data_IF_817066949197
#
_entry.id   IF_817066949197
#
_cell.length_a   1.000
_cell.length_b   1.000
_cell.length_c   1.000
_cell.angle_alpha   90.00
_cell.angle_beta   90.00
_cell.angle_gamma   90.00
#
_symmetry.space_group_name_H-M   'P 1'
#
loop_
_entity.id
_entity.type
_entity.pdbx_description
1 polymer ?
#
# COMPACT_ATOMS: atom_id res chain seq x y z
N UNK A 1 -10.59 12.80 10.07
CA UNK A 1 -9.68 13.01 8.51
C UNK A 1 -8.66 13.24 9.84
N UNK A 2 -8.41 14.56 10.44
CA UNK A 2 -7.27 14.93 11.31
C UNK A 2 -7.02 13.72 12.05
N UNK A 3 -7.06 12.96 13.30
CA UNK A 3 -7.34 11.86 13.86
C UNK A 3 -6.30 11.21 12.76
N UNK A 4 -6.82 10.27 11.52
CA UNK A 4 -6.33 9.82 10.72
C UNK A 4 -4.56 9.95 10.41
N UNK A 5 -5.01 11.09 9.84
CA UNK A 5 -3.58 11.65 9.35
C UNK A 5 -2.13 11.98 9.81
N UNK A 6 -3.04 11.98 11.61
CA UNK A 6 -1.76 12.26 12.62
C UNK A 6 -1.17 10.47 12.52
N UNK A 7 -2.30 9.72 12.53
CA UNK A 7 -1.68 8.16 12.85
C UNK A 7 -1.11 7.54 11.78
N UNK A 8 -1.34 8.18 10.41
CA UNK A 8 -0.84 7.73 9.52
C UNK A 8 0.52 8.64 9.67
N UNK A 9 0.95 9.99 9.79
CA UNK A 9 2.01 10.60 10.36
C UNK A 9 3.29 9.58 10.57
N UNK A 10 2.44 9.77 11.78
CA UNK A 10 3.25 8.77 12.91
C UNK A 10 4.27 7.38 12.09
N UNK A 11 3.40 7.01 11.49
CA UNK A 11 4.34 5.71 10.48
C UNK A 11 4.84 6.09 9.81
N UNK A 12 5.29 7.11 9.13
CA UNK A 12 6.04 7.10 8.36
C UNK A 12 7.68 7.45 8.37
N UNK A 13 7.97 6.21 7.75
CA UNK A 13 9.09 6.30 7.99
C UNK A 13 10.64 6.12 6.88
N UNK A 14 10.98 7.44 6.58
CA UNK A 14 12.40 7.08 5.56
C UNK A 14 11.89 8.30 4.70
N UNK A 15 12.40 7.94 3.36
CA UNK A 15 12.58 8.44 1.62
C UNK A 15 11.25 8.90 1.32
N UNK A 16 11.02 7.31 0.73
CA UNK A 16 9.78 7.50 -0.52
C UNK A 16 8.62 6.67 0.17
N UNK A 17 7.68 7.76 0.51
CA UNK A 17 6.08 6.93 0.66
C UNK A 17 4.99 6.80 -0.09
N UNK A 18 4.51 5.73 -0.43
CA UNK A 18 2.58 6.12 -0.78
C UNK A 18 2.02 5.65 -0.01
N UNK A 19 1.02 6.87 0.35
CA UNK A 19 -0.16 6.57 1.34
C UNK A 19 -1.38 6.51 0.57
N UNK A 20 -1.84 5.59 0.53
CA UNK A 20 -3.23 4.96 -0.25
C UNK A 20 -4.42 4.97 0.57
N UNK A 21 -5.05 5.80 0.52
CA UNK A 21 -6.05 6.80 1.48
C UNK A 21 -7.14 6.97 0.43
N UNK A 22 -8.49 6.11 0.30
CA UNK A 22 -9.42 6.63 -0.57
C UNK A 22 -10.09 7.09 -0.03
N UNK A 23 -10.76 8.30 -0.83
CA UNK A 23 -11.89 9.54 -0.51
C UNK A 23 -11.33 10.16 0.47
N UNK A 24 -9.47 10.51 0.27
CA UNK A 24 -8.94 11.73 0.87
C UNK A 24 -9.34 13.21 -0.11
N UNK A 25 -9.36 14.29 0.83
CA UNK A 25 -9.93 15.23 0.63
C UNK A 25 -8.47 16.57 0.67
N UNK A 26 -8.29 17.63 0.31
CA UNK A 26 -7.40 18.58 0.59
C UNK A 26 -7.47 18.95 1.79
N UNK A 27 -8.17 18.88 2.89
CA UNK A 27 -8.00 18.69 4.00
C UNK A 27 -7.21 17.79 4.76
N UNK A 28 -7.48 16.46 4.26
CA UNK A 28 -6.54 15.49 4.89
C UNK A 28 -5.06 15.93 4.10
N UNK A 29 -4.58 16.08 3.04
CA UNK A 29 -3.74 16.37 2.81
C UNK A 29 -2.94 17.80 3.40
N UNK A 30 -3.57 18.69 3.97
CA UNK A 30 -2.90 19.79 4.89
C UNK A 30 -2.62 18.88 6.16
N UNK A 31 -3.75 18.56 6.39
CA UNK A 31 -3.27 17.62 7.81
C UNK A 31 -2.12 16.89 7.97
N UNK A 32 -1.62 15.90 6.60
CA UNK A 32 -0.42 15.31 6.92
C UNK A 32 1.00 16.34 6.49
N UNK A 33 0.56 17.64 5.71
CA UNK A 33 1.65 18.38 5.30
C UNK A 33 1.90 19.18 7.24
N UNK A 34 1.00 19.61 7.92
CA UNK A 34 1.15 20.33 9.45
C UNK A 34 1.68 19.00 10.24
N UNK A 35 1.62 17.82 10.25
CA UNK A 35 2.41 16.33 11.03
C UNK A 35 3.48 16.43 10.68
N UNK A 36 4.07 16.55 9.22
CA UNK A 36 5.36 16.34 8.87
C UNK A 36 6.41 18.04 8.59
N UNK A 37 7.56 17.59 9.93
CA UNK A 37 8.72 18.79 9.75
C UNK A 37 9.15 19.24 8.37
N UNK A 38 9.24 20.54 7.85
CA UNK A 38 9.95 20.39 6.87
C UNK A 38 8.84 19.97 5.34
N UNK A 39 7.69 19.75 5.69
CA UNK A 39 7.24 19.40 4.24
C UNK A 39 6.67 20.77 3.33
N UNK A 40 6.68 19.99 2.00
CA UNK A 40 5.78 21.10 0.88
C UNK A 40 4.52 20.50 0.39
N UNK A 41 3.69 20.75 0.23
CA UNK A 41 2.26 20.59 -0.43
C UNK A 41 2.36 20.94 -1.57
N UNK A 42 2.90 19.85 -2.83
CA UNK A 42 2.80 20.39 -3.97
C UNK A 42 1.28 20.17 -4.49
N UNK A 43 0.79 21.02 -5.52
CA UNK A 43 -0.97 20.86 -6.23
C UNK A 43 -0.73 21.04 -7.71
N UNK A 44 0.42 21.30 -8.18
CA UNK A 44 0.47 21.58 -9.48
C UNK A 44 1.01 20.33 -10.08
N UNK A 45 0.65 20.24 -10.92
CA UNK A 45 1.27 18.71 -12.15
C UNK A 45 2.42 19.78 -12.84
N UNK A 46 2.54 20.71 -12.91
CA UNK A 46 3.62 21.87 -13.38
C UNK A 46 4.57 21.93 -12.73
N UNK A 47 4.99 21.95 -11.27
CA UNK A 47 5.67 21.96 -10.21
C UNK A 47 7.39 22.21 -10.96
N UNK A 48 7.66 23.71 -11.52
CA UNK A 48 9.07 23.67 -12.04
C UNK A 48 10.31 23.95 -11.02
N UNK A 49 9.74 24.31 -9.76
CA UNK A 49 10.73 24.59 -8.55
C UNK A 49 12.07 23.34 -8.07
N UNK A 50 13.13 24.15 -7.96
CA UNK A 50 14.12 23.21 -7.61
C UNK A 50 13.76 22.50 -6.25
N UNK A 51 14.23 20.88 -6.49
CA UNK A 51 14.60 19.86 -5.41
C UNK A 51 15.18 20.57 -4.30
N UNK A 52 15.06 20.26 -3.26
CA UNK A 52 16.03 20.59 -2.15
C UNK A 52 15.64 19.15 -1.46
N UNK A 53 16.87 18.71 -0.38
CA UNK A 53 17.34 17.54 -0.24
C UNK A 53 16.94 17.10 1.06
N UNK A 54 16.68 18.53 1.65
CA UNK A 54 16.03 18.13 3.42
C UNK A 54 14.72 18.05 3.45
N UNK A 55 14.03 19.02 2.39
CA UNK A 55 12.59 19.01 2.36
C UNK A 55 11.78 17.68 1.82
N UNK A 56 10.93 17.46 2.66
CA UNK A 56 9.54 16.27 2.42
C UNK A 56 8.42 17.04 1.36
N UNK A 57 8.20 16.60 0.12
CA UNK A 57 7.25 16.88 -1.00
C UNK A 57 6.35 16.12 -0.57
N UNK A 58 5.00 16.52 -0.75
CA UNK A 58 3.55 15.62 -0.52
C UNK A 58 2.78 16.56 -1.98
N UNK A 59 2.45 15.17 -2.55
CA UNK A 59 1.91 15.67 -3.95
C UNK A 59 0.53 14.13 -3.87
N UNK A 60 -0.53 14.59 -5.07
CA UNK A 60 -1.39 13.48 -5.29
C UNK A 60 -0.88 12.75 -5.95
N UNK A 61 -1.54 11.70 -6.82
CA UNK A 61 -1.59 11.25 -7.51
C UNK A 61 -1.87 11.76 -9.10
N UNK A 62 -2.05 11.62 -10.03
CA UNK A 62 -0.72 11.14 -10.48
C UNK A 62 0.15 12.68 -10.26
N UNK A 63 1.79 11.41 -10.12
CA UNK A 63 2.64 12.46 -9.51
C UNK A 63 3.45 13.44 -10.50
N UNK A 64 3.79 14.47 -10.29
CA UNK A 64 4.11 15.50 -11.05
C UNK A 64 5.70 14.78 -12.08
N UNK A 65 6.02 14.96 -12.59
CA UNK A 65 7.26 14.66 -13.51
C UNK A 65 8.25 15.22 -12.55
N UNK A 66 8.69 16.14 -12.47
CA UNK A 66 9.46 16.87 -11.22
C UNK A 66 9.76 15.95 -10.42
N UNK A 67 8.63 16.05 -9.19
CA UNK A 67 9.01 15.03 -8.14
C UNK A 67 9.22 13.85 -8.39
N UNK A 68 9.31 13.15 -9.39
CA UNK A 68 9.56 11.49 -9.36
C UNK A 68 11.24 11.58 -9.00
N UNK A 69 11.85 12.77 -8.98
CA UNK A 69 13.31 12.42 -8.58
C UNK A 69 13.78 12.79 -7.27
N UNK A 70 12.21 13.23 -6.57
CA UNK A 70 12.74 13.94 -5.03
C UNK A 70 13.15 12.96 -4.43
N UNK A 71 14.04 12.71 -3.45
CA UNK A 71 14.95 11.72 -2.73
C UNK A 71 13.38 11.34 -0.96
N UNK A 72 13.29 12.70 -0.81
CA UNK A 72 11.83 12.67 0.12
C UNK A 72 10.40 12.97 -0.09
N UNK A 73 9.84 11.83 -1.13
CA UNK A 73 8.34 12.15 -1.51
C UNK A 73 7.13 11.27 -0.87
N UNK A 74 6.25 11.66 -0.23
CA UNK A 74 5.18 11.55 -0.14
C UNK A 74 4.13 11.31 -1.40
N UNK A 75 3.16 10.23 -1.58
CA UNK A 75 2.55 10.27 -2.69
C UNK A 75 1.04 9.61 -2.18
N UNK A 76 0.28 10.51 -2.14
CA UNK A 76 -1.42 10.20 -1.60
C UNK A 76 -2.18 9.70 -3.11
N UNK A 77 -3.10 8.85 -2.40
CA UNK A 77 -3.81 8.38 -3.59
C UNK A 77 -5.01 7.25 -2.79
N UNK A 78 -6.09 6.89 -4.09
CA UNK A 78 -7.23 6.36 -3.80
C UNK A 78 -6.73 4.33 -4.04
N UNK A 79 -6.05 4.50 -5.41
CA UNK A 79 -5.45 3.12 -5.37
C UNK A 79 -4.14 2.76 -4.89
N UNK A 80 -3.78 1.69 -5.19
CA UNK A 80 -2.02 1.34 -6.00
C UNK A 80 -1.90 0.81 -7.02
N UNK A 81 -0.36 0.50 -7.59
CA UNK A 81 -0.59 0.01 -9.08
C UNK A 81 0.76 -0.92 -8.57
N UNK A 82 1.25 -1.51 -9.02
CA UNK A 82 2.52 -2.77 -9.09
C UNK A 82 3.69 -1.57 -9.41
N UNK A 83 3.40 -0.76 -10.49
CA UNK A 83 4.48 0.33 -10.52
C UNK A 83 4.69 1.37 -9.98
N UNK A 84 3.56 2.09 -8.89
CA UNK A 84 3.48 2.44 -7.55
C UNK A 84 3.97 1.62 -6.64
N UNK A 85 3.82 0.56 -6.32
CA UNK A 85 4.61 -0.08 -5.29
C UNK A 85 5.70 -0.45 -5.06
N UNK A 86 5.83 -0.29 -6.53
CA UNK A 86 7.72 -0.51 -6.55
C UNK A 86 8.85 0.84 -6.55
N UNK A 87 7.90 1.88 -6.92
CA UNK A 87 8.63 3.01 -6.94
C UNK A 87 8.88 3.36 -5.63
N UNK A 88 8.20 3.01 -4.27
CA UNK A 88 8.08 3.61 -3.23
C UNK A 88 8.89 2.46 -1.95
N UNK A 89 8.97 3.04 -1.05
CA UNK A 89 9.59 2.30 0.21
C UNK A 89 8.87 1.71 0.63
N UNK A 90 8.19 2.55 1.29
CA UNK A 90 7.26 2.13 2.60
C UNK A 90 5.98 2.35 1.24
N UNK A 91 4.76 1.92 1.74
CA UNK A 91 3.74 1.69 1.46
C UNK A 91 2.36 1.44 2.37
N UNK A 92 1.69 2.78 2.75
CA UNK A 92 0.77 2.46 3.70
C UNK A 92 -1.09 2.22 2.84
N UNK A 93 -1.28 1.72 3.41
CA UNK A 93 -2.60 1.07 2.57
C UNK A 93 -3.31 1.27 3.83
N UNK A 94 -4.94 2.48 4.05
CA UNK A 94 -5.83 2.21 4.47
C UNK A 94 -7.17 2.02 3.83
N UNK A 95 -7.80 0.96 3.81
CA UNK A 95 -8.42 0.23 3.05
C UNK A 95 -10.14 1.14 3.18
N UNK A 96 -10.91 1.54 1.38
CA UNK A 96 -12.01 1.84 2.03
C UNK A 96 -12.68 1.30 3.25
N UNK A 97 -12.94 0.11 2.92
CA UNK A 97 -13.91 -0.44 4.06
C UNK A 97 -13.84 -0.38 5.26
N UNK A 98 -12.28 -0.40 5.93
CA UNK A 98 -11.48 -0.09 7.02
C UNK A 98 -12.25 1.34 7.47
N UNK A 99 -11.75 2.23 6.42
CA UNK A 99 -12.06 3.34 6.67
C UNK A 99 -13.14 3.72 7.18
N UNK A 100 -14.32 2.99 6.51
CA UNK A 100 -16.06 2.93 6.59
C UNK A 100 -16.24 2.66 8.20
N UNK A 101 -15.70 1.37 8.26
CA UNK A 101 -15.68 0.43 9.70
C UNK A 101 -15.37 1.59 10.88
N UNK A 102 -14.35 1.92 10.81
CA UNK A 102 -13.68 3.29 11.55
C UNK A 102 -14.73 4.58 11.88
N UNK A 103 -15.83 4.89 11.13
CA UNK A 103 -16.17 5.77 10.80
C UNK A 103 -15.44 6.96 10.11
N UNK A 104 -14.79 6.87 9.29
CA UNK A 104 -13.82 8.38 8.45
C UNK A 104 -14.70 8.28 7.12
N UNK A 105 -15.29 7.21 6.96
CA UNK A 105 -15.66 7.21 5.38
C UNK A 105 -17.27 7.12 5.53
N UNK A 106 -18.38 7.12 4.53
CA UNK A 106 -19.89 6.66 4.73
C UNK A 106 -20.21 5.93 3.94
N UNK A 107 -20.69 5.28 4.21
CA UNK A 107 -21.86 4.35 3.15
C UNK A 107 -22.31 5.03 1.95
N UNK A 108 -22.31 4.47 0.77
CA UNK A 108 -22.49 5.10 -0.51
C UNK A 108 -23.72 4.19 -1.14
N UNK A 109 -24.40 5.12 -1.87
CA UNK A 109 -24.86 4.36 -3.32
C UNK A 109 -24.19 4.29 -4.77
N UNK A 110 -24.78 3.19 -5.37
CA UNK A 110 -24.29 2.98 -6.57
C UNK A 110 -26.19 2.41 -7.22
N UNK A 111 -26.44 3.05 -8.07
CA UNK A 111 -27.10 2.96 -9.52
C UNK A 111 -27.05 3.11 -10.85
N UNK A 112 -27.00 1.78 -11.41
CA UNK A 112 -26.82 1.51 -12.58
C UNK A 112 -28.06 1.06 -13.16
N UNK A 113 -27.61 2.07 -14.48
CA UNK A 113 -29.02 2.44 -15.33
C UNK A 113 -28.26 1.72 -16.84
N UNK A 114 -29.23 1.16 -17.93
CA UNK A 114 -29.15 0.51 -18.67
C UNK A 114 -29.08 1.71 -19.75
N UNK A 115 -28.19 1.72 -20.71
CA UNK A 115 -28.27 2.65 -21.68
C UNK A 115 -28.54 2.12 -23.32
N UNK A 116 -29.47 2.35 -24.16
CA UNK A 116 -28.79 1.64 -25.72
C UNK A 116 -28.59 2.18 -26.50
N UNK A 117 -27.66 3.53 -25.94
CA UNK A 117 -26.94 4.60 -27.21
C UNK A 117 -25.36 3.48 -27.19
N UNK A 118 -24.75 3.29 -28.13
CA UNK A 118 -23.23 2.97 -27.96
C UNK A 118 -22.23 4.24 -27.31
N UNK A 119 -21.31 4.13 -26.49
CA UNK A 119 -20.47 5.00 -26.20
C UNK A 119 -19.80 5.91 -26.21
N UNK A 120 -19.33 5.61 -28.09
CA UNK A 120 -18.84 6.18 -29.06
C UNK A 120 -19.81 7.26 -29.73
N UNK A 121 -20.91 7.07 -29.70
CA UNK A 121 -22.23 7.93 -30.41
C UNK A 121 -22.60 8.87 -29.51
N UNK A 122 -23.22 10.56 -29.77
CA UNK A 122 -23.58 11.43 -28.54
C UNK A 122 -25.48 10.75 -28.87
N UNK A 123 -25.86 11.08 -27.44
CA UNK A 123 -27.52 10.53 -27.28
C UNK A 123 -28.04 11.62 -26.51
N UNK A 124 -28.81 12.49 -27.05
CA UNK A 124 -29.61 13.30 -26.37
C UNK A 124 -30.46 12.83 -25.45
N UNK A 125 -30.97 11.76 -25.14
CA UNK A 125 -32.00 10.97 -23.83
C UNK A 125 -30.65 10.45 -22.86
N UNK A 126 -29.17 10.19 -23.12
CA UNK A 126 -28.66 9.99 -22.26
C UNK A 126 -28.07 11.62 -21.60
N UNK A 127 -27.98 12.47 -22.29
CA UNK A 127 -27.45 13.46 -21.96
C UNK A 127 -28.69 14.48 -20.99
N UNK A 128 -29.85 14.42 -21.57
CA UNK A 128 -30.53 14.75 -20.94
C UNK A 128 -30.95 14.50 -19.38
N UNK A 129 -30.75 12.50 -19.53
CA UNK A 129 -30.82 11.78 -18.09
C UNK A 129 -30.01 12.53 -17.03
N UNK A 130 -28.52 12.87 -18.02
CA UNK A 130 -27.15 13.29 -17.04
C UNK A 130 -27.63 14.88 -16.37
N UNK A 131 -28.15 15.57 -17.21
CA UNK A 131 -28.69 17.07 -16.86
C UNK A 131 -29.85 17.31 -16.20
N UNK A 132 -30.68 15.97 -15.90
CA UNK A 132 -31.63 16.12 -14.70
C UNK A 132 -30.92 15.75 -13.60
N UNK A 133 -29.95 15.72 -13.38
CA UNK A 133 -29.46 15.46 -11.77
C UNK A 133 -28.72 17.06 -11.53
N UNK A 134 -28.95 17.10 -10.33
CA UNK A 134 -28.32 18.27 -9.55
C UNK A 134 -27.25 18.06 -9.14
N UNK A 135 -26.57 19.01 -9.49
CA UNK A 135 -25.21 19.31 -8.85
C UNK A 135 -24.42 18.07 -8.72
N UNK A 136 -24.17 17.22 -10.35
CA UNK A 136 -23.39 16.25 -10.97
C UNK A 136 -22.31 16.41 -11.89
N UNK A 137 -20.96 15.56 -11.03
CA UNK A 137 -19.83 15.34 -11.92
C UNK A 137 -20.01 14.43 -12.60
N UNK A 138 -19.41 14.25 -14.27
CA UNK A 138 -19.82 13.52 -14.95
C UNK A 138 -18.69 13.10 -15.75
N UNK A 139 -18.46 12.10 -15.90
CA UNK A 139 -17.63 11.37 -16.81
C UNK A 139 -18.02 10.72 -18.19
N UNK A 140 -18.12 11.96 -19.06
CA UNK A 140 -18.81 11.83 -20.57
C UNK A 140 -18.37 10.06 -20.93
N UNK A 141 -19.59 9.76 -21.99
CA UNK A 141 -19.07 8.97 -22.70
C UNK A 141 -18.37 8.96 -23.83
N UNK A 142 -17.86 10.27 -24.31
CA UNK A 142 -16.86 10.51 -25.35
C UNK A 142 -16.24 12.10 -25.26
N UNK A 143 -15.87 12.40 -26.05
CA UNK A 143 -15.31 14.29 -26.23
C UNK A 143 -16.76 14.73 -26.51
N UNK A 144 -17.46 14.69 -27.62
CA UNK A 144 -18.34 15.55 -27.71
C UNK A 144 -19.55 15.54 -26.97
N UNK A 145 -20.08 14.47 -26.15
CA UNK A 145 -20.80 14.74 -25.48
C UNK A 145 -20.14 15.07 -23.63
N UNK A 146 -19.09 15.41 -23.51
CA UNK A 146 -18.58 16.12 -23.17
C UNK A 146 -18.64 17.39 -23.18
N UNK A 147 -18.45 18.07 -24.33
CA UNK A 147 -18.77 19.29 -24.75
C UNK A 147 -20.48 20.08 -25.26
N UNK A 148 -21.04 19.06 -25.21
CA UNK A 148 -22.62 19.73 -24.74
C UNK A 148 -22.91 19.72 -23.51
N UNK A 149 -22.43 18.65 -22.79
CA UNK A 149 -22.36 18.44 -21.33
C UNK A 149 -21.87 19.87 -20.65
N UNK A 150 -21.02 20.54 -20.76
CA UNK A 150 -20.07 21.45 -20.53
C UNK A 150 -20.92 22.78 -21.10
N UNK A 151 -21.35 23.08 -22.22
CA UNK A 151 -22.33 24.31 -22.48
C UNK A 151 -23.20 24.36 -21.89
N UNK A 152 -24.06 23.12 -21.20
CA UNK A 152 -24.93 23.03 -20.02
C UNK A 152 -24.87 23.52 -18.98
N UNK A 153 -23.74 23.70 -18.77
CA UNK A 153 -23.06 24.14 -17.24
C UNK A 153 -22.77 23.13 -16.98
N UNK A 154 -22.35 21.71 -16.56
CA UNK A 154 -22.66 20.53 -16.09
C UNK A 154 -21.26 20.57 -15.92
N UNK A 155 -20.61 20.50 -15.03
CA UNK A 155 -18.94 19.82 -14.49
C UNK A 155 -18.65 18.09 -15.34
N UNK A 156 -17.56 18.77 -16.38
CA UNK A 156 -17.23 17.42 -16.90
C UNK A 156 -16.10 16.92 -16.08
N UNK A 157 -15.47 16.00 -15.59
CA UNK A 157 -14.16 15.59 -15.32
C UNK A 157 -13.62 14.54 -16.18
N UNK A 158 -12.00 14.69 -15.75
CA UNK A 158 -11.10 13.13 -16.32
C UNK A 158 -11.03 12.51 -15.47
N UNK A 159 -10.55 11.32 -15.42
CA UNK A 159 -10.30 9.83 -14.84
C UNK A 159 -8.79 10.33 -14.22
N UNK A 160 -8.12 11.43 -14.32
CA UNK A 160 -6.92 12.16 -13.45
C UNK A 160 -7.07 13.36 -13.17
N UNK A 161 -7.91 14.48 -13.39
CA UNK A 161 -8.40 15.43 -12.88
C UNK A 161 -9.69 15.71 -12.32
N UNK A 162 -9.84 15.18 -11.28
CA UNK A 162 -10.83 14.91 -10.37
C UNK A 162 -10.56 16.37 -9.59
N UNK A 163 -11.66 17.21 -8.99
CA UNK A 163 -11.91 18.02 -7.92
C UNK A 163 -11.42 17.52 -6.92
N UNK A 164 -11.03 18.34 -5.85
CA UNK A 164 -10.09 18.27 -4.59
C UNK A 164 -11.28 17.82 -3.43
N UNK A 165 -12.42 18.07 -3.71
CA UNK A 165 -13.89 18.65 -2.98
C UNK A 165 -15.00 18.30 -3.57
N UNK A 166 -15.49 17.16 -3.81
CA UNK A 166 -16.70 17.31 -4.30
C UNK A 166 -17.76 17.30 -3.23
N UNK A 167 -17.93 18.66 -2.88
CA UNK A 167 -19.24 18.51 -2.01
C UNK A 167 -20.36 17.79 -2.20
N UNK A 168 -20.81 17.15 -1.73
CA UNK A 168 -22.05 15.51 -1.79
C UNK A 168 -22.38 15.79 -2.97
N UNK A 169 -22.42 15.31 -4.17
CA UNK A 169 -23.20 15.19 -5.39
C UNK A 169 -23.45 13.33 -6.01
N UNK A 170 -23.56 13.55 -6.53
CA UNK A 170 -23.87 12.18 -8.17
C UNK A 170 -22.86 12.61 -8.61
N UNK A 171 -21.76 11.07 -9.19
CA UNK A 171 -20.90 10.95 -9.77
C UNK A 171 -21.80 9.85 -11.04
N UNK A 172 -21.23 10.47 -12.16
CA UNK A 172 -22.20 9.73 -13.34
C UNK A 172 -20.55 9.44 -13.96
N UNK A 173 -21.06 7.98 -14.48
CA UNK A 173 -19.93 7.43 -15.67
C UNK A 173 -20.97 7.31 -16.40
N UNK A 174 -20.49 7.81 -17.66
CA UNK A 174 -21.11 7.41 -19.04
C UNK A 174 -20.54 6.60 -20.13
N UNK A 175 -19.05 5.95 -19.37
CA UNK A 175 -18.02 5.48 -20.11
C UNK A 175 -17.90 4.02 -19.46
N UNK A 176 -17.31 2.66 -19.74
CA UNK A 176 -16.87 1.50 -19.06
C UNK A 176 -15.56 2.34 -18.71
N UNK A 177 -14.70 2.37 -17.75
CA UNK A 177 -13.44 2.32 -17.53
C UNK A 177 -12.76 1.29 -17.58
N UNK A 178 -11.43 0.99 -18.05
CA UNK A 178 -10.65 -0.04 -18.94
C UNK A 178 -10.16 -0.55 -17.39
N UNK A 179 -9.76 -0.27 -16.43
CA UNK A 179 -9.39 -0.32 -15.54
C UNK A 179 -9.07 0.08 -14.04
N UNK A 180 -9.25 -1.47 -12.56
CA UNK A 180 -10.11 -1.26 -11.82
C UNK A 180 -9.43 0.27 -11.15
N UNK A 181 -7.88 0.64 -11.24
CA UNK A 181 -7.72 1.72 -10.86
C UNK A 181 -7.68 3.20 -10.85
N UNK A 182 -8.59 3.25 -12.42
CA UNK A 182 -9.48 4.30 -12.91
C UNK A 182 -10.63 4.54 -12.05
N UNK A 183 -11.29 3.12 -11.94
CA UNK A 183 -12.47 3.04 -11.18
C UNK A 183 -12.63 3.70 -9.61
N UNK A 184 -11.55 3.11 -9.23
CA UNK A 184 -11.35 3.54 -7.75
C UNK A 184 -11.31 4.80 -7.51
N UNK A 185 -10.42 6.05 -8.63
CA UNK A 185 -10.28 7.28 -8.98
C UNK A 185 -11.69 7.55 -9.29
N UNK A 186 -12.10 7.57 -9.86
CA UNK A 186 -14.01 8.17 -9.95
C UNK A 186 -14.74 7.81 -8.21
N UNK A 187 -14.45 6.72 -8.12
CA UNK A 187 -15.22 6.15 -7.03
C UNK A 187 -14.82 6.32 -5.67
N UNK A 188 -13.64 7.04 -5.23
CA UNK A 188 -13.34 8.23 -4.42
C UNK A 188 -14.29 9.02 -4.15
N UNK A 189 -14.74 9.68 -5.10
CA UNK A 189 -15.96 10.94 -4.84
C UNK A 189 -16.83 10.75 -4.34
N UNK A 190 -17.18 9.76 -4.42
CA UNK A 190 -18.65 9.03 -3.63
C UNK A 190 -18.81 8.41 -2.24
N UNK A 191 -17.28 7.89 -1.86
CA UNK A 191 -17.30 7.66 -0.43
C UNK A 191 -16.99 8.51 0.59
N UNK A 192 -17.91 9.37 0.63
CA UNK A 192 -18.80 10.41 1.43
C UNK A 192 -20.19 10.85 1.49
N UNK A 193 -20.58 9.51 1.48
CA UNK A 193 -22.35 9.68 1.37
C UNK A 193 -22.58 9.35 0.11
N UNK A 194 -22.12 9.78 -0.99
CA UNK A 194 -22.14 10.25 -2.07
C UNK A 194 -23.11 9.10 -2.92
N UNK A 195 -23.18 9.11 -4.60
CA UNK A 195 -24.16 8.21 -5.45
C UNK A 195 -23.65 8.40 -6.20
N UNK A 196 -23.05 6.82 -6.85
CA UNK A 196 -22.59 6.69 -8.67
C UNK A 196 -23.46 6.38 -9.44
N UNK A 197 -23.81 6.96 -9.99
CA UNK A 197 -24.84 6.30 -11.20
C UNK A 197 -24.15 5.90 -12.30
N UNK A 198 -23.74 4.67 -12.49
CA UNK A 198 -23.14 3.98 -13.61
C UNK A 198 -24.14 3.84 -15.19
N UNK A 199 -23.44 4.57 -16.06
CA UNK A 199 -24.29 4.45 -17.28
C UNK A 199 -23.98 3.25 -18.54
N UNK A 200 -23.08 2.48 -17.97
CA UNK A 200 -21.65 1.96 -18.65
C UNK A 200 -21.45 0.89 -18.21
N UNK A 201 -22.09 0.02 -17.04
CA UNK A 201 -21.92 -1.42 -16.46
C UNK A 201 -20.56 -1.32 -15.88
N UNK A 202 -20.00 0.04 -14.99
CA UNK A 202 -18.84 -0.37 -14.31
C UNK A 202 -19.30 -1.23 -12.98
N UNK A 203 -20.79 -1.51 -12.61
CA UNK A 203 -21.27 -1.98 -11.65
C UNK A 203 -20.61 -3.20 -10.68
N UNK A 204 -20.06 -4.37 -11.95
CA UNK A 204 -18.95 -5.15 -11.46
C UNK A 204 -17.87 -5.03 -10.90
N UNK A 205 -17.52 -3.51 -11.34
CA UNK A 205 -15.84 -2.59 -10.40
C UNK A 205 -16.39 -2.61 -8.94
N UNK A 206 -17.42 -2.34 -8.55
CA UNK A 206 -17.90 -2.68 -7.56
C UNK A 206 -18.04 -4.04 -6.32
N UNK A 207 -17.17 -4.51 -6.57
CA UNK A 207 -17.31 -5.87 -5.61
C UNK A 207 -15.69 -5.72 -4.90
N UNK A 208 -16.37 -5.88 -3.40
CA UNK A 208 -15.74 -5.99 -2.45
C UNK A 208 -13.91 -5.79 -2.43
N UNK A 209 -14.04 -7.25 -3.10
CA UNK A 209 -12.49 -8.24 -3.63
C UNK A 209 -11.53 -7.08 -4.47
N UNK A 210 -12.25 -6.32 -5.47
CA UNK A 210 -12.02 -6.02 -6.74
C UNK A 210 -11.21 -4.41 -5.98
N UNK A 211 -12.31 -4.02 -5.07
CA UNK A 211 -11.80 -2.36 -4.71
C UNK A 211 -10.62 -2.87 -3.91
N UNK A 212 -10.61 -3.67 -2.80
CA UNK A 212 -9.45 -4.07 -2.21
C UNK A 212 -8.30 -4.34 -2.23
N UNK A 213 -8.44 -5.40 -3.58
CA UNK A 213 -6.84 -5.48 -4.75
C UNK A 213 -6.57 -4.27 -5.15
N UNK A 214 -7.66 -3.71 -5.43
CA UNK A 214 -7.31 -2.27 -6.44
C UNK A 214 -6.43 -1.48 -5.76
N UNK A 215 -7.19 -1.31 -4.64
CA UNK A 215 -6.30 -0.26 -3.09
C UNK A 215 -4.82 -1.04 -3.20
N UNK A 216 -4.93 -1.93 -2.94
CA UNK A 216 -3.09 -2.90 -2.13
C UNK A 216 -2.45 -2.92 -4.04
N UNK A 217 -3.09 -2.48 -4.80
CA UNK A 217 -2.24 -2.28 -5.73
C UNK A 217 -1.70 -3.44 -6.88
N UNK A 218 -2.86 -4.45 -6.89
CA UNK A 218 -3.13 -5.64 -7.43
C UNK A 218 -3.27 -5.24 -9.07
N UNK A 219 -4.11 -4.40 -9.59
CA UNK A 219 -4.52 -3.92 -10.91
C UNK A 219 -3.37 -3.06 -11.34
N UNK A 220 -3.17 -2.99 -12.36
CA UNK A 220 -2.29 -2.04 -13.68
C UNK A 220 -3.47 -1.06 -13.70
N UNK A 221 -2.73 0.21 -13.65
CA UNK A 221 -3.23 1.32 -14.35
C UNK A 221 -3.38 1.27 -15.92
N UNK A 222 -4.76 1.27 -16.25
CA UNK A 222 -4.58 1.41 -18.04
C UNK A 222 -4.58 2.81 -18.63
N UNK A 223 -3.93 3.03 -19.99
CA UNK A 223 -4.69 4.57 -20.26
C UNK A 223 -5.80 4.63 -20.82
N UNK A 224 -6.55 5.71 -20.12
CA UNK A 224 -8.10 6.23 -20.20
C UNK A 224 -8.42 7.12 -21.88
N UNK A 225 -8.99 6.19 -22.79
CA UNK A 225 -9.22 7.02 -23.91
C UNK A 225 -10.37 7.11 -24.51
N UNK A 226 -10.83 8.05 -25.49
CA UNK A 226 -12.37 7.48 -25.72
C UNK A 226 -12.37 8.65 -27.07
N UNK A 227 -11.79 7.96 -28.41
CA UNK A 227 -12.51 8.78 -29.87
C UNK A 227 -14.20 8.50 -29.99
N UNK A 228 -14.77 9.95 -29.82
CA UNK A 228 -15.96 9.87 -30.22
C UNK A 228 -15.75 9.70 -31.69
N UNK A 229 -17.28 9.18 -32.22
CA UNK A 229 -18.07 9.56 -33.81
C UNK A 229 -19.17 10.31 -33.42
N UNK A 230 -19.09 11.86 -34.40
CA UNK A 230 -20.08 12.12 -34.55
C UNK A 230 -21.15 12.30 -35.28
N UNK A 231 -21.68 10.77 -35.10
CA UNK A 231 -22.75 10.25 -35.06
C UNK A 231 -23.92 10.10 -34.22
N UNK A 232 -25.04 10.81 -34.74
CA UNK A 232 -26.27 11.23 -33.28
C UNK A 232 -26.94 9.72 -33.36
N UNK A 233 -27.24 9.05 -32.46
CA UNK A 233 -28.36 8.05 -32.48
C UNK A 233 -29.81 8.99 -32.70
N UNK A 234 -30.55 8.23 -33.72
CA UNK A 234 -31.96 9.15 -34.06
C UNK A 234 -32.81 8.67 -33.03
N UNK A 235 -32.79 7.62 -32.28
CA UNK A 235 -33.43 6.57 -31.70
C UNK A 235 -33.45 6.36 -30.27
N UNK A 236 -33.11 7.46 -29.62
CA UNK A 236 -32.65 7.52 -28.24
C UNK A 236 -33.43 6.88 -26.94
N UNK A 237 -33.18 6.02 -26.20
CA UNK A 237 -34.46 5.49 -25.22
C UNK A 237 -33.95 6.12 -24.07
N UNK A 238 -34.47 6.83 -23.20
CA UNK A 238 -34.48 6.86 -21.55
C UNK A 238 -33.55 5.88 -20.97
N UNK A 239 -32.35 6.05 -20.08
CA UNK A 239 -31.44 5.34 -19.23
C UNK A 239 -32.68 4.37 -18.31
N UNK A 240 -32.48 2.83 -18.00
CA UNK A 240 -33.34 2.53 -17.16
C UNK A 240 -33.16 1.69 -16.27
N UNK A 241 -33.37 2.06 -14.99
CA UNK A 241 -32.82 1.92 -14.13
C UNK A 241 -32.42 -0.17 -14.08
N UNK A 242 -31.40 -0.65 -13.69
CA UNK A 242 -31.21 -1.96 -13.18
C UNK A 242 -30.70 -2.37 -12.34
N UNK A 243 -30.29 -1.85 -11.61
CA UNK A 243 -29.11 -2.21 -9.74
C UNK A 243 -29.54 -0.75 -9.43
N UNK A 244 -30.06 -0.87 -8.24
CA UNK A 244 -29.78 0.06 -6.84
C UNK A 244 -28.88 -1.01 -6.00
N UNK A 245 -28.26 -0.71 -5.30
CA UNK A 245 -27.44 -0.78 -4.10
C UNK A 245 -26.92 0.04 -3.03
N UNK A 246 -26.98 -0.41 -1.58
CA UNK A 246 -25.93 0.39 -0.99
C UNK A 246 -24.80 -0.16 -0.05
N UNK A 247 -23.56 0.39 -0.41
CA UNK A 247 -22.33 -0.16 -0.66
C UNK A 247 -21.77 0.06 1.21
N UNK A 248 -22.37 -0.89 1.68
CA UNK A 248 -21.44 -0.99 3.17
C UNK A 248 -20.54 -2.00 2.88
N UNK A 249 -19.00 -1.69 4.28
CA UNK A 249 -18.66 -2.91 4.77
C UNK A 249 -18.98 -3.98 4.81
N UNK A 250 -18.17 -5.37 4.42
CA UNK A 250 -18.52 -6.39 4.64
C UNK A 250 -18.03 -6.75 6.52
N UNK A 251 -18.79 -7.50 7.14
CA UNK A 251 -18.36 -8.12 8.35
C UNK A 251 -17.38 -9.44 8.41
N UNK A 252 -15.52 -9.45 8.35
CA UNK A 252 -14.62 -10.05 7.61
C UNK A 252 -13.73 -10.00 9.35
N UNK A 253 -13.15 -11.26 9.13
CA UNK A 253 -12.60 -11.70 10.54
C UNK A 253 -10.77 -10.57 9.84
N UNK A 254 -10.26 -10.14 11.29
CA UNK A 254 -9.47 -9.40 11.60
C UNK A 254 -8.07 -9.61 11.12
N UNK A 255 -7.17 -9.02 9.57
CA UNK A 255 -6.67 -9.50 9.18
C UNK A 255 -4.79 -8.90 10.20
N UNK A 256 -3.87 -9.63 10.71
CA UNK A 256 -3.02 -9.57 11.25
C UNK A 256 -1.71 -9.58 10.60
N UNK A 257 -0.89 -8.47 11.02
CA UNK A 257 1.02 -9.11 10.51
C UNK A 257 1.35 -8.27 11.85
N UNK A 258 2.46 -9.31 12.34
CA UNK A 258 3.51 -8.31 13.23
C UNK A 258 3.54 -9.84 14.11
N UNK A 259 4.98 -9.40 14.69
CA UNK A 259 5.61 -10.09 15.37
C UNK A 259 5.97 -11.46 14.82
N UNK A 260 6.44 -11.24 13.65
CA UNK A 260 6.88 -13.22 12.66
C UNK A 260 5.85 -13.43 12.64
N UNK A 261 4.28 -13.36 12.65
CA UNK A 261 3.21 -14.21 12.19
C UNK A 261 2.09 -12.89 11.44
N UNK A 262 1.65 -14.07 10.81
CA UNK A 262 0.51 -13.54 9.90
C UNK A 262 -0.23 -14.95 9.79
N UNK A 263 -1.52 -13.55 10.68
CA UNK A 263 -3.03 -14.43 11.08
C UNK A 263 -4.38 -13.64 10.71
N UNK A 264 -5.40 -14.63 10.57
CA UNK A 264 -6.83 -13.67 10.63
C UNK A 264 -7.82 -14.74 11.68
N UNK A 265 -8.30 -13.71 11.71
CA UNK A 265 -9.39 -13.79 12.70
C UNK A 265 -8.98 -14.92 13.95
N UNK A 266 -7.01 -14.64 14.30
CA UNK A 266 -6.80 -15.04 15.40
C UNK A 266 -6.03 -16.24 14.75
N UNK A 267 -6.73 -16.66 13.79
CA UNK A 267 -6.11 -18.18 13.06
C UNK A 267 -4.38 -17.98 12.59
N UNK A 268 -3.63 -18.77 12.75
CA UNK A 268 -2.42 -18.56 12.08
C UNK A 268 -2.20 -18.96 10.74
N UNK A 269 -1.72 -17.94 9.67
CA UNK A 269 -2.04 -18.64 8.07
C UNK A 269 -1.01 -18.86 7.58
N UNK A 270 0.27 -17.65 8.31
CA UNK A 270 1.77 -18.22 8.02
C UNK A 270 3.12 -17.33 9.22
N UNK A 271 4.20 -17.59 8.70
CA UNK A 271 5.19 -16.90 9.91
C UNK A 271 6.15 -16.34 8.82
N UNK A 272 6.66 -15.12 9.29
CA UNK A 272 8.20 -14.87 8.52
C UNK A 272 9.09 -14.44 9.45
N UNK A 273 10.08 -14.43 8.72
CA UNK A 273 11.31 -13.43 9.36
C UNK A 273 12.27 -13.31 8.33
N UNK A 274 13.56 -12.03 8.61
CA UNK A 274 14.70 -12.13 8.22
C UNK A 274 15.69 -12.71 9.10
N UNK A 275 16.60 -13.89 8.00
CA UNK A 275 17.61 -14.70 8.50
C UNK A 275 18.88 -14.16 7.34
N UNK A 276 20.02 -14.41 7.57
CA UNK A 276 21.03 -14.46 6.91
C UNK A 276 20.49 -14.15 5.25
N UNK A 277 20.80 -12.60 5.54
CA UNK A 277 19.91 -11.70 4.12
C UNK A 277 18.88 -11.93 3.33
N UNK A 278 17.79 -13.05 4.19
CA UNK A 278 16.93 -13.73 3.30
C UNK A 278 15.81 -13.08 4.09
N UNK A 279 14.63 -13.12 3.50
CA UNK A 279 12.78 -13.12 3.99
C UNK A 279 12.86 -14.76 3.91
N UNK A 280 12.13 -14.98 4.73
CA UNK A 280 11.87 -16.75 4.93
C UNK A 280 10.17 -16.42 5.45
N UNK A 281 9.47 -16.95 4.38
CA UNK A 281 8.01 -17.12 4.85
C UNK A 281 7.74 -19.10 5.20
N UNK A 282 7.05 -19.23 6.35
CA UNK A 282 6.49 -20.52 6.46
C UNK A 282 5.13 -20.65 6.62
N UNK A 283 4.89 -21.47 5.54
CA UNK A 283 3.45 -21.57 5.37
C UNK A 283 3.04 -22.65 4.94
N UNK A 284 1.41 -23.74 5.54
CA UNK A 284 1.05 -24.86 5.04
C UNK A 284 0.28 -24.92 4.70
N UNK A 285 0.91 -25.58 2.84
CA UNK A 285 -0.19 -26.47 1.70
C UNK A 285 -0.55 -27.58 2.34
N UNK A 286 -0.73 -28.29 3.17
CA UNK A 286 -0.38 -29.61 3.84
C UNK A 286 0.50 -30.06 4.50
N UNK A 287 1.42 -29.84 3.77
CA UNK A 287 2.73 -29.99 4.68
C UNK A 287 3.95 -28.48 5.34
N UNK A 288 4.51 -28.31 5.63
CA UNK A 288 4.91 -27.43 6.40
C UNK A 288 6.33 -26.70 5.71
N UNK A 289 6.64 -25.66 4.47
CA UNK A 289 7.10 -25.26 3.73
C UNK A 289 7.38 -24.52 4.09
N UNK A 290 8.79 -24.12 4.07
CA UNK A 290 9.30 -22.22 3.99
C UNK A 290 9.76 -21.95 2.87
N UNK A 291 9.50 -20.55 2.47
CA UNK A 291 10.11 -20.56 0.91
C UNK A 291 10.74 -19.09 1.57
N UNK A 292 11.78 -18.85 1.12
CA UNK A 292 13.10 -18.60 1.10
C UNK A 292 13.45 -17.30 0.19
N UNK A 293 13.17 -16.19 0.05
CA UNK A 293 13.81 -15.43 -1.26
C UNK A 293 15.03 -13.97 -0.56
N UNK A 294 15.53 -13.35 -1.24
CA UNK A 294 16.48 -12.15 -0.93
C UNK A 294 15.21 -10.78 -0.56
N UNK A 295 14.49 -11.32 -1.07
CA UNK A 295 13.26 -9.85 -1.13
C UNK A 295 11.63 -10.48 -1.06
N UNK A 296 10.88 -9.79 -0.44
CA UNK A 296 9.37 -10.35 -0.95
C UNK A 296 9.17 -10.91 -2.39
N UNK A 297 8.50 -11.69 -2.54
CA UNK A 297 8.40 -12.14 -3.83
C UNK A 297 6.35 -12.10 -4.06
N UNK A 298 6.10 -11.69 -5.16
CA UNK A 298 4.49 -11.79 -5.00
C UNK A 298 4.41 -13.46 -5.26
N UNK A 299 4.99 -13.98 -6.19
CA UNK A 299 4.41 -15.32 -6.09
C UNK A 299 4.52 -16.30 -4.99
N UNK A 300 5.54 -15.82 -3.67
CA UNK A 300 5.19 -16.59 -2.43
C UNK A 300 3.97 -16.16 -2.34
N UNK A 301 3.61 -15.22 -2.27
CA UNK A 301 2.12 -14.47 -1.11
C UNK A 301 0.90 -15.29 -2.27
N UNK A 302 0.83 -15.08 -3.94
CA UNK A 302 -0.30 -15.21 -4.76
C UNK A 302 0.87 -16.06 -5.65
N UNK A 303 0.14 -17.28 -5.53
CA UNK A 303 0.82 -18.23 -6.80
C UNK A 303 -0.87 -18.75 -7.04
N UNK A 304 -1.74 -19.30 -8.58
CA UNK A 304 -2.87 -20.23 -8.53
C UNK A 304 -2.58 -21.17 -8.23
N UNK A 305 -3.68 -21.49 -7.30
CA UNK A 305 -3.69 -23.21 -6.91
C UNK A 305 -3.57 -24.46 -7.96
N UNK A 306 -4.07 -23.62 -8.96
CA UNK A 306 -3.79 -24.76 -10.67
C UNK A 306 -2.19 -24.94 -10.83
N UNK A 307 -1.34 -24.20 -10.12
CA UNK A 307 -0.44 -24.69 -10.08
C UNK A 307 0.67 -25.44 -9.76
N UNK A 308 -0.03 -26.58 -8.40
CA UNK A 308 0.70 -26.56 -7.40
C UNK A 308 1.53 -26.07 -6.07
N UNK A 309 1.70 -24.94 -6.12
CA UNK A 309 2.90 -24.22 -5.58
C UNK A 309 1.91 -23.80 -4.31
N UNK A 310 3.11 -23.98 -3.06
CA UNK A 310 2.74 -23.78 -2.09
C UNK A 310 3.13 -22.03 -1.93
N UNK A 311 2.29 -20.99 -1.57
CA UNK A 311 1.99 -19.66 -1.02
C UNK A 311 1.32 -19.65 0.07
N UNK A 312 1.46 -18.28 0.58
CA UNK A 312 0.27 -17.68 1.38
C UNK A 312 -1.17 -17.89 1.40
N UNK A 313 -1.27 -17.86 0.01
CA UNK A 313 -2.65 -17.97 -0.48
C UNK A 313 -3.26 -19.50 -0.23
N UNK A 314 -2.58 -20.26 -0.38
CA UNK A 314 -3.05 -21.70 -1.13
C UNK A 314 -3.41 -21.58 0.55
N UNK A 315 -2.38 -21.52 1.44
CA UNK A 315 -2.14 -21.60 2.90
C UNK A 315 -3.24 -21.08 3.98
N UNK A 316 -3.47 -19.83 3.44
CA UNK A 316 -5.09 -19.10 3.85
C UNK A 316 -6.43 -19.96 3.43
N UNK A 317 -6.27 -20.24 2.55
CA UNK A 317 -7.62 -21.07 1.27
C UNK A 317 -7.70 -22.44 2.29
N UNK A 318 -6.64 -22.94 2.91
CA UNK A 318 -6.63 -24.32 3.67
C UNK A 318 -7.13 -23.84 5.09
N UNK A 319 -6.54 -22.90 5.31
CA UNK A 319 -7.17 -22.70 7.35
C UNK A 319 -8.68 -22.14 7.09
N UNK A 320 -9.28 -20.77 6.10
CA UNK A 320 -10.19 -20.32 6.02
C UNK A 320 -11.18 -20.88 5.09
N UNK A 321 -10.89 -21.31 4.28
CA UNK A 321 -11.94 -22.25 3.17
C UNK A 321 -12.74 -20.97 2.18
N UNK A 322 -12.11 -19.93 1.84
CA UNK A 322 -12.62 -18.59 1.50
C UNK A 322 -11.64 -17.97 0.17
N UNK A 323 -11.80 -18.16 -1.09
CA UNK A 323 -10.93 -17.84 -1.73
C UNK A 323 -10.56 -16.68 -2.33
N UNK A 324 -11.26 -15.74 -1.93
CA UNK A 324 -11.35 -14.09 -2.35
C UNK A 324 -10.90 -13.54 -0.96
N UNK A 325 -11.20 -13.83 0.08
CA UNK A 325 -10.52 -12.76 1.06
C UNK A 325 -9.62 -13.27 1.43
N UNK A 326 -9.14 -14.89 0.99
CA UNK A 326 -7.41 -14.97 0.87
C UNK A 326 -6.68 -15.01 0.16
N UNK A 327 -7.26 -14.60 -1.13
CA UNK A 327 -6.41 -13.41 -2.23
C UNK A 327 -6.24 -11.79 -1.83
N UNK A 328 -7.39 -11.45 -1.14
CA UNK A 328 -7.01 -9.83 -0.43
C UNK A 328 -5.93 -10.16 0.61
N UNK A 329 -6.09 -10.74 1.48
CA UNK A 329 -5.31 -11.34 2.70
C UNK A 329 -3.65 -11.51 2.51
N UNK A 330 -3.63 -12.48 1.48
CA UNK A 330 -2.09 -13.00 0.75
C UNK A 330 -1.33 -11.51 0.02
N UNK A 331 -2.23 -10.13 -0.60
CA UNK A 331 -1.75 -9.46 -0.94
C UNK A 331 -1.07 -8.60 -0.35
N UNK A 332 -2.13 -8.24 0.77
CA UNK A 332 -1.94 -7.45 2.03
C UNK A 332 -0.54 -7.60 3.01
N UNK A 333 -0.43 -9.30 2.98
CA UNK A 333 0.56 -9.68 3.52
C UNK A 333 1.55 -9.45 2.96
N UNK A 334 1.88 -9.17 1.69
CA UNK A 334 3.15 -9.17 0.54
C UNK A 334 3.42 -7.59 0.50
N UNK A 335 2.30 -6.55 0.42
CA UNK A 335 2.87 -5.24 0.70
C UNK A 335 3.27 -5.00 2.33
N UNK A 336 2.59 -5.75 3.52
CA UNK A 336 3.27 -5.48 4.73
C UNK A 336 4.90 -5.72 4.64
N UNK A 337 4.99 -7.32 4.59
CA UNK A 337 6.47 -7.74 4.56
C UNK A 337 7.46 -6.86 3.30
N UNK A 338 7.23 -6.10 2.51
CA UNK A 338 7.87 -5.34 1.67
C UNK A 338 8.20 -4.45 2.16
N UNK A 339 7.52 -4.01 3.33
CA UNK A 339 7.38 -2.60 4.59
C UNK A 339 8.59 -2.97 5.09
N UNK A 340 8.09 -4.02 6.06
CA UNK A 340 8.87 -4.57 6.88
C UNK A 340 10.65 -5.38 6.66
N UNK A 341 10.96 -5.85 5.63
CA UNK A 341 12.07 -5.56 5.05
C UNK A 341 12.71 -4.67 5.01
N UNK A 342 12.20 -3.37 4.15
CA UNK A 342 12.33 -2.16 3.98
C UNK A 342 12.82 -1.21 4.96
N UNK A 343 12.08 -1.49 6.25
CA UNK A 343 12.04 -0.97 7.57
C UNK A 343 13.49 -1.56 8.21
N UNK A 344 13.91 -2.86 8.40
CA UNK A 344 15.47 -3.86 8.60
C UNK A 344 16.21 -3.43 8.08
N UNK A 345 16.10 -3.10 6.74
CA UNK A 345 17.02 -2.58 6.13
C UNK A 345 17.87 -0.83 6.17
N UNK A 346 17.03 -0.10 6.98
CA UNK A 346 16.96 0.95 7.16
C UNK A 346 17.43 1.41 8.61
N UNK A 347 17.81 0.42 9.65
CA UNK A 347 18.15 0.06 10.64
C UNK A 347 19.74 0.67 10.78
N UNK A 348 19.51 1.17 12.24
CA UNK A 348 21.10 1.71 12.32
C UNK A 348 21.70 0.82 13.08
N UNK A 349 22.30 -0.21 12.89
CA UNK A 349 22.82 -1.31 13.45
C UNK A 349 24.31 -1.19 13.97
N UNK A 350 24.70 0.11 13.96
CA UNK A 350 25.82 0.55 14.91
C UNK A 350 25.38 0.91 16.68
N UNK A 351 24.40 1.89 16.11
CA UNK A 351 23.11 2.28 17.34
C UNK A 351 23.02 1.37 18.49
N UNK A 352 22.00 0.24 17.08
CA UNK A 352 21.54 -0.93 18.04
C UNK A 352 23.05 -1.89 18.89
N UNK A 353 24.35 -1.69 18.10
CA UNK A 353 25.09 -2.51 18.56
C UNK A 353 25.38 -1.87 20.09
N UNK A 354 25.64 -0.18 20.33
CA UNK A 354 25.88 0.52 21.21
C UNK A 354 24.80 0.74 22.74
N UNK A 355 23.47 0.08 22.02
CA UNK A 355 22.66 0.03 23.14
C UNK A 355 22.80 -1.26 23.81
N UNK A 356 23.14 -2.18 23.15
CA UNK A 356 23.33 -3.73 23.43
C UNK A 356 24.48 -3.66 24.63
N UNK A 357 25.30 -3.16 23.96
CA UNK A 357 26.84 -3.08 24.76
C UNK A 357 26.73 -2.04 26.10
N UNK A 358 26.14 -1.08 26.28
CA UNK A 358 26.25 0.13 27.61
C UNK A 358 26.75 -0.49 28.83
N UNK A 359 25.60 -1.19 29.05
CA UNK A 359 25.45 -2.17 30.16
C UNK A 359 25.96 -3.60 30.76
N UNK A 360 27.33 -4.07 29.57
CA UNK A 360 27.76 -5.43 29.72
C UNK A 360 29.39 -4.96 29.93
N UNK A 361 29.16 -5.23 31.31
CA UNK A 361 30.58 -5.72 31.97
C UNK A 361 32.34 -6.22 31.62
N UNK A 362 32.83 -5.79 31.97
CA UNK A 362 34.10 -6.87 31.29
C UNK A 362 34.43 -8.27 32.28
N UNK A 363 34.33 -7.93 33.50
CA UNK A 363 33.74 -9.24 34.57
C UNK A 363 32.69 -9.76 34.02
N UNK A 364 31.88 -10.13 33.91
CA UNK A 364 31.06 -10.42 33.61
C UNK A 364 31.08 -11.31 31.86
N UNK A 365 31.83 -10.68 31.07
CA UNK A 365 32.41 -11.57 30.05
C UNK A 365 32.93 -12.83 30.34
N UNK A 366 33.62 -13.22 31.52
CA UNK A 366 34.29 -13.96 31.75
C UNK A 366 33.42 -14.92 32.16
N UNK A 367 32.20 -15.13 32.88
CA UNK A 367 31.35 -15.63 33.22
C UNK A 367 30.15 -16.00 32.12
N UNK A 368 30.03 -15.09 30.85
CA UNK A 368 29.77 -15.47 29.52
C UNK A 368 28.63 -14.79 29.84
N UNK A 369 28.39 -14.23 28.65
CA UNK A 369 27.05 -13.10 28.48
C UNK A 369 25.99 -13.55 27.66
N UNK A 370 24.82 -13.79 27.58
CA UNK A 370 23.92 -14.02 26.13
C UNK A 370 23.24 -12.27 26.47
N UNK A 371 23.22 -11.83 25.15
CA UNK A 371 22.58 -10.84 24.80
C UNK A 371 21.39 -11.16 23.86
N UNK A 372 20.34 -10.49 23.97
CA UNK A 372 19.21 -10.74 23.62
C UNK A 372 19.05 -9.40 22.43
N UNK A 373 19.68 -9.12 21.26
CA UNK A 373 19.40 -8.45 20.43
C UNK A 373 18.17 -8.10 19.73
N UNK A 374 16.93 -6.84 19.99
CA UNK A 374 15.93 -7.15 19.15
C UNK A 374 16.00 -5.78 17.91
N UNK A 375 15.94 -6.24 16.61
CA UNK A 375 16.06 -5.04 15.46
C UNK A 375 14.62 -5.23 14.87
N UNK A 376 14.24 -4.61 15.28
CA UNK A 376 12.54 -4.21 14.59
C UNK A 376 11.63 -5.56 15.25
N UNK A 377 11.12 -6.27 14.76
CA UNK A 377 10.39 -7.75 15.50
C UNK A 377 11.74 -8.89 15.96
N UNK A 378 12.49 -8.81 15.25
CA UNK A 378 13.42 -9.96 14.69
C UNK A 378 13.86 -10.51 16.40
N UNK A 379 14.24 -11.30 16.84
CA UNK A 379 15.28 -11.57 18.13
C UNK A 379 16.44 -12.33 17.75
N UNK A 380 17.96 -11.85 17.94
CA UNK A 380 18.89 -12.64 17.70
C UNK A 380 19.59 -12.89 19.29
N UNK A 381 20.19 -13.86 19.52
CA UNK A 381 20.62 -13.67 20.44
C UNK A 381 22.43 -14.41 20.36
N UNK A 382 23.15 -13.70 20.85
CA UNK A 382 24.76 -13.63 21.01
C UNK A 382 24.99 -14.03 22.29
N UNK A 383 25.52 -15.39 22.23
CA UNK A 383 26.78 -15.19 23.28
C UNK A 383 27.94 -14.89 23.16
N UNK A 384 28.68 -14.26 24.19
CA UNK A 384 29.86 -13.36 24.86
C UNK A 384 30.36 -13.70 25.78
N UNK A 385 31.81 -14.67 25.35
CA UNK A 385 32.42 -14.84 26.41
C UNK A 385 34.53 -14.78 26.53
N UNK A 386 34.63 -14.75 27.19
CA UNK A 386 36.33 -14.66 27.10
C UNK A 386 37.16 -15.52 27.22
N UNK A 387 37.76 -15.91 25.95
CA UNK A 387 38.59 -16.98 26.30
C UNK A 387 40.09 -16.89 26.18
N UNK A 388 40.89 -16.87 27.32
CA UNK A 388 42.28 -16.59 27.26
C UNK A 388 42.44 -14.80 26.88
N UNK A 389 43.29 -14.67 25.86
CA UNK A 389 43.15 -13.20 25.29
C UNK A 389 42.29 -12.46 24.18
N UNK A 390 40.99 -13.24 23.95
CA UNK A 390 39.86 -13.72 23.04
C UNK A 390 38.81 -13.17 23.74
N UNK A 391 37.79 -12.46 22.77
CA UNK A 391 36.47 -12.71 23.21
C UNK A 391 35.94 -13.41 22.26
N UNK A 392 35.32 -14.19 22.93
CA UNK A 392 34.44 -15.26 21.70
C UNK A 392 32.87 -14.89 21.29
N UNK A 393 32.49 -14.69 20.12
CA UNK A 393 31.46 -14.31 19.62
C UNK A 393 30.12 -15.18 19.32
N UNK A 394 29.28 -16.04 19.23
CA UNK A 394 28.67 -17.09 19.02
C UNK A 394 27.20 -16.81 18.79
N UNK A 395 26.74 -16.81 17.72
CA UNK A 395 25.11 -16.95 17.31
C UNK A 395 25.07 -18.43 17.03
N UNK A 396 23.84 -19.01 18.11
CA UNK A 396 23.13 -20.28 17.50
C UNK A 396 21.90 -20.13 16.82
N UNK A 397 21.28 -19.28 16.43
CA UNK A 397 20.34 -18.81 15.73
C UNK A 397 20.63 -18.32 14.27
N UNK A 398 21.70 -17.98 14.13
CA UNK A 398 22.26 -17.08 12.92
C UNK A 398 21.96 -18.06 11.55
N UNK A 399 21.98 -17.59 10.49
CA UNK A 399 22.11 -18.19 9.49
C UNK A 399 23.39 -18.09 8.75
N UNK A 400 24.11 -17.36 7.89
CA UNK A 400 25.34 -16.89 7.64
C UNK A 400 26.81 -16.68 8.85
N UNK A 401 26.55 -16.57 10.09
CA UNK A 401 27.16 -16.47 11.10
C UNK A 401 27.16 -17.60 12.44
N UNK A 402 27.96 -18.15 12.15
CA UNK A 402 27.94 -19.02 13.96
C UNK A 402 29.34 -18.70 14.48
N UNK A 403 30.24 -18.24 14.54
CA UNK A 403 31.22 -17.87 15.66
C UNK A 403 32.16 -17.25 14.99
N UNK A 404 33.10 -16.11 16.15
CA UNK A 404 34.14 -15.38 15.77
C UNK A 404 34.95 -15.09 16.96
N UNK A 405 36.08 -14.95 17.12
CA UNK A 405 36.88 -14.35 18.12
C UNK A 405 37.79 -13.23 17.72
N UNK A 406 37.98 -12.49 18.76
CA UNK A 406 38.30 -11.12 18.44
C UNK A 406 39.36 -10.92 19.88
N UNK A 407 40.86 -10.33 19.36
CA UNK A 407 41.58 -10.24 20.41
C UNK A 407 41.48 -9.14 21.19
N UNK A 408 41.57 -9.32 22.91
CA UNK A 408 41.74 -8.48 23.95
C UNK A 408 42.72 -7.56 23.48
N UNK A 409 43.00 -6.05 23.90
CA UNK A 409 43.94 -5.28 24.18
C UNK A 409 43.78 -4.13 25.13
N UNK A 410 42.79 -3.62 25.52
CA UNK A 410 42.55 -2.73 26.11
C UNK A 410 41.22 -2.37 26.43
N UNK A 411 40.47 -1.76 27.32
CA UNK A 411 39.65 -1.82 27.56
C UNK A 411 38.72 -1.08 26.36
N UNK A 412 39.21 0.75 26.58
CA UNK A 412 38.10 1.05 25.45
C UNK A 412 38.00 0.64 24.05
N UNK A 413 39.59 0.18 23.60
CA UNK A 413 39.42 -0.68 22.48
C UNK A 413 38.76 -2.02 21.90
N UNK A 414 38.47 -2.32 23.27
CA UNK A 414 38.00 -3.63 23.19
C UNK A 414 36.38 -3.22 23.12
N UNK A 415 35.77 -2.33 23.72
CA UNK A 415 33.95 -2.19 23.34
C UNK A 415 34.18 -1.78 21.78
N UNK A 416 35.08 -0.80 21.45
CA UNK A 416 34.69 -0.56 19.91
C UNK A 416 34.99 -1.61 19.11
N UNK A 417 35.51 -2.59 19.28
CA UNK A 417 35.91 -3.86 18.05
C UNK A 417 34.67 -4.80 18.31
N UNK A 418 34.12 -4.72 19.88
CA UNK A 418 32.86 -5.62 19.79
C UNK A 418 31.61 -5.21 19.07
N UNK A 419 31.36 -4.07 19.41
CA UNK A 419 30.72 -3.17 18.45
C UNK A 419 30.63 -3.32 17.61
N UNK A 420 31.79 -3.27 16.83
CA UNK A 420 32.24 -3.23 15.04
C UNK A 420 31.68 -4.65 14.81
N UNK A 421 32.21 -5.79 15.54
CA UNK A 421 31.87 -7.60 15.58
C UNK A 421 29.81 -7.50 15.32
N UNK A 422 29.42 -6.92 16.78
CA UNK A 422 27.79 -6.95 16.64
C UNK A 422 27.60 -6.45 15.21
N UNK A 423 27.95 -5.65 15.43
CA UNK A 423 27.43 -4.50 14.04
C UNK A 423 27.57 -5.41 12.43
N UNK A 424 28.90 -5.92 12.33
CA UNK A 424 28.85 -6.75 11.25
C UNK A 424 28.07 -7.99 11.34
N UNK A 425 28.10 -8.86 12.47
CA UNK A 425 27.11 -10.01 12.71
C UNK A 425 25.47 -9.28 11.95
N UNK A 426 25.06 -8.46 12.42
CA UNK A 426 23.74 -7.66 12.37
C UNK A 426 23.66 -7.40 10.93
N UNK A 427 25.07 -6.83 10.35
CA UNK A 427 24.29 -6.77 8.49
C UNK A 427 24.72 -7.71 7.77
N UNK A 428 25.06 -9.09 8.40
CA UNK A 428 25.07 -10.28 7.83
C UNK A 428 24.14 -11.11 7.85
N UNK A 429 22.81 -10.97 8.83
CA UNK A 429 22.18 -11.54 9.23
C UNK A 429 21.00 -10.78 8.76
N UNK A 430 20.57 -9.79 9.04
CA UNK A 430 19.67 -9.10 8.49
C UNK A 430 19.13 -8.15 7.62
N UNK A 431 20.49 -7.84 6.74
CA UNK A 431 20.54 -7.15 5.66
C UNK A 431 19.99 -8.11 4.12
N UNK A 432 19.01 -7.62 4.02
CA UNK A 432 18.18 -8.09 2.75
C UNK A 432 18.80 -7.09 1.35
N UNK A 433 18.90 -7.74 0.05
CA UNK A 433 19.01 -7.08 -1.01
C UNK A 433 18.14 -5.76 -0.91
N UNK A 434 17.86 -4.79 -0.63
CA UNK A 434 16.52 -3.78 -1.52
C UNK A 434 16.69 -4.65 -2.63
N UNK A 435 15.47 -4.17 -3.38
CA UNK A 435 15.33 -4.63 -4.53
C UNK A 435 16.20 -3.41 -5.69
N UNK A 436 16.91 -3.93 -6.12
CA UNK A 436 17.31 -3.14 -7.62
C UNK A 436 16.26 -2.42 -8.16
N UNK A 437 15.95 -1.09 -8.62
CA UNK A 437 15.27 -0.56 -8.89
C UNK A 437 15.07 -0.98 -10.46
#
# INVERSE_FOLDING_TARGET
MKKLAREIASKISGSRCLLVVPGHDRRFVDYIGDEIDSSEVIEDERFQGTLQEDKVYISRFPVPTSLKKARKLIVISNFATPNLLKSFDQVIVKKSETLMKEGYLSPFKVRSFACNTPVFRLSSARVDFIASFDEALVLPANEEEGRVLRNRGIEVIDVFKVPQSPEKGAVILARKLKSQPAYLQMRSLALRGGVIIDLANNVEMEEWTKVTLGELGYFTLLKEGTTGVTSYDKSPKAPILKVEKDVKPRDLPEFTFGRGMIAVGGKRIGLYKIRGKRFHLTVNCGEQSTLSSSYPSIYQFISPMSTGKCSLFFSCVKVLGDVNFCKEVSFEAYVNSRNYVNDVSRVNFTSVARKYLKGVRLDKLREGVTLEIKVAEEIIRLSLRTEGNKFLVMCRDCGNFKETAVRIRGVPENYRKLERVIRDILLKEMITVKSRN
#
